data_IF_741144491899
#
_entry.id   IF_741144491899
#
_cell.length_a   1.000
_cell.length_b   1.000
_cell.length_c   1.000
_cell.angle_alpha   90.00
_cell.angle_beta   90.00
_cell.angle_gamma   90.00
#
_symmetry.space_group_name_H-M   'P 1'
#
loop_
_entity.id
_entity.type
_entity.pdbx_description
1 polymer ?
#
# COMPACT_ATOMS: atom_id res chain seq x y z
N UNK A 1 3.28 8.58 -0.62
CA UNK A 1 3.16 7.97 -1.96
C UNK A 1 4.32 7.61 -2.04
N UNK A 2 5.84 8.06 -1.79
CA UNK A 2 7.12 7.35 -1.53
C UNK A 2 7.15 5.72 -1.67
N UNK A 3 6.58 5.65 -0.55
CA UNK A 3 6.36 3.61 -0.07
C UNK A 3 5.80 3.15 -0.97
N UNK A 4 4.92 3.60 -1.56
CA UNK A 4 3.75 2.99 -3.04
C UNK A 4 4.54 2.80 -3.78
N UNK A 5 5.35 3.73 -4.20
CA UNK A 5 6.55 3.59 -5.45
C UNK A 5 7.30 2.99 -5.48
N UNK A 6 8.36 2.72 -3.87
CA UNK A 6 9.44 1.84 -4.03
C UNK A 6 8.92 0.78 -3.94
N UNK A 7 7.66 0.02 -3.52
CA UNK A 7 7.31 -1.27 -3.80
C UNK A 7 6.64 -1.41 -5.20
N UNK A 8 5.83 -0.29 -6.08
CA UNK A 8 5.66 -0.56 -7.38
C UNK A 8 7.27 -1.12 -8.36
N UNK A 9 8.44 -0.19 -7.63
CA UNK A 9 9.70 -0.40 -8.43
C UNK A 9 10.16 -1.47 -8.05
N UNK A 10 9.99 -2.28 -6.81
CA UNK A 10 10.25 -3.75 -6.50
C UNK A 10 9.10 -4.95 -7.60
N UNK A 11 8.36 -4.30 -7.75
CA UNK A 11 7.98 -5.39 -8.20
C UNK A 11 7.84 -4.76 -9.98
N UNK A 12 8.01 -4.10 -10.58
CA UNK A 12 8.87 -3.87 -11.76
C UNK A 12 10.17 -4.40 -12.24
N UNK A 13 11.20 -4.48 -10.99
CA UNK A 13 12.28 -5.06 -11.59
C UNK A 13 12.09 -6.60 -11.14
N UNK A 14 11.65 -7.32 -10.24
CA UNK A 14 10.95 -8.61 -9.74
C UNK A 14 10.47 -8.92 -11.39
N UNK A 15 9.61 -8.38 -11.62
CA UNK A 15 8.82 -8.81 -13.16
C UNK A 15 9.61 -9.08 -14.65
N UNK A 16 10.58 -8.17 -14.40
CA UNK A 16 12.10 -8.20 -15.58
C UNK A 16 12.83 -9.04 -15.34
N UNK A 17 13.29 -9.65 -13.67
CA UNK A 17 14.57 -9.98 -13.66
C UNK A 17 14.93 -11.18 -14.64
N UNK A 18 14.70 -11.47 -15.51
CA UNK A 18 15.32 -12.21 -16.73
C UNK A 18 15.81 -11.56 -17.44
N UNK A 19 15.31 -9.99 -17.43
CA UNK A 19 16.03 -9.03 -18.35
C UNK A 19 17.33 -8.90 -18.07
N UNK A 20 17.95 -9.27 -16.77
CA UNK A 20 19.37 -8.51 -15.92
C UNK A 20 19.31 -7.70 -15.22
N UNK A 21 18.53 -7.20 -14.89
CA UNK A 21 18.39 -6.04 -14.02
C UNK A 21 18.37 -6.40 -12.07
N UNK A 22 19.25 -6.06 -11.53
CA UNK A 22 19.21 -6.73 -10.68
C UNK A 22 18.66 -6.11 -9.05
N UNK A 23 18.19 -6.85 -8.66
CA UNK A 23 17.13 -6.57 -7.28
C UNK A 23 18.03 -6.09 -6.30
N UNK A 24 17.42 -4.91 -5.66
CA UNK A 24 17.57 -4.08 -4.42
C UNK A 24 17.96 -5.30 -3.25
N UNK A 25 18.44 -4.72 -2.48
CA UNK A 25 19.02 -5.46 -0.92
C UNK A 25 17.74 -5.55 -0.52
N UNK A 26 16.77 -4.21 0.01
CA UNK A 26 15.46 -4.58 0.59
C UNK A 26 14.46 -3.15 0.50
N UNK A 27 13.55 -3.32 0.72
CA UNK A 27 12.80 -1.79 0.95
C UNK A 27 11.88 -1.56 1.51
N UNK A 28 12.51 -0.30 2.00
CA UNK A 28 11.63 0.45 3.02
C UNK A 28 10.46 1.41 2.83
N UNK A 29 9.32 0.81 3.73
CA UNK A 29 7.99 1.48 3.04
C UNK A 29 7.75 2.45 4.71
N UNK A 30 7.85 4.04 4.26
CA UNK A 30 6.99 4.53 5.25
C UNK A 30 5.79 5.11 5.32
N UNK A 31 4.91 4.80 5.97
CA UNK A 31 3.50 5.18 5.81
C UNK A 31 3.34 4.96 4.29
N UNK A 32 3.29 3.66 4.03
CA UNK A 32 3.25 3.34 2.63
C UNK A 32 1.95 3.12 1.85
N UNK A 33 1.38 4.04 1.01
CA UNK A 33 -0.13 4.40 0.19
C UNK A 33 0.50 3.12 -0.91
N UNK A 34 -0.51 1.74 -0.87
CA UNK A 34 -0.28 1.01 -1.49
C UNK A 34 -1.72 0.32 -2.58
N UNK A 35 -2.76 0.93 -1.80
CA UNK A 35 -4.09 1.15 -2.59
C UNK A 35 -4.86 2.28 -2.56
N UNK A 36 -4.62 2.48 -3.86
CA UNK A 36 -5.17 3.53 -4.45
C UNK A 36 -6.88 3.60 -4.80
N UNK A 37 -7.44 2.65 -4.45
CA UNK A 37 -8.75 2.44 -4.22
C UNK A 37 -9.75 2.52 -3.28
N UNK A 38 -8.43 3.40 -1.95
CA UNK A 38 -8.84 3.81 -0.49
C UNK A 38 -9.99 3.34 0.29
N UNK A 39 -9.58 2.01 -0.36
CA UNK A 39 -10.77 0.26 0.07
C UNK A 39 -11.12 -0.15 1.37
N UNK A 40 -9.56 0.71 2.41
CA UNK A 40 -9.57 0.15 3.64
C UNK A 40 -10.38 0.73 4.83
N UNK A 41 -10.56 0.84 5.85
CA UNK A 41 -11.29 0.99 6.85
C UNK A 41 -10.56 2.54 7.58
N UNK A 42 -9.76 2.09 7.68
CA UNK A 42 -8.53 3.26 8.42
C UNK A 42 -8.91 4.27 7.74
N UNK A 43 -8.77 4.56 6.31
CA UNK A 43 -8.51 5.59 5.46
C UNK A 43 -10.05 6.60 5.44
N UNK A 44 -11.07 5.86 5.71
CA UNK A 44 -12.22 6.60 6.00
C UNK A 44 -12.95 6.89 7.59
N UNK A 45 -11.97 6.64 8.05
CA UNK A 45 -12.34 6.44 9.69
C UNK A 45 -12.48 7.49 10.10
N UNK A 46 -13.50 8.22 11.10
CA UNK A 46 -13.88 9.89 11.42
C UNK A 46 -12.97 9.67 12.54
N UNK A 47 -12.49 8.81 13.56
CA UNK A 47 -11.72 9.24 14.55
C UNK A 47 -10.42 8.72 14.71
N UNK A 48 -9.90 8.36 13.48
CA UNK A 48 -8.34 8.24 12.91
C UNK A 48 -7.95 9.98 13.32
N UNK A 49 -6.81 9.95 14.34
CA UNK A 49 -6.25 11.44 14.75
C UNK A 49 -5.30 11.63 13.82
N UNK A 50 -5.14 11.62 12.42
CA UNK A 50 -4.06 12.15 11.35
C UNK A 50 -4.39 13.11 10.60
N UNK A 51 -3.54 13.89 10.59
CA UNK A 51 -3.58 15.31 9.64
C UNK A 51 -3.88 15.30 7.83
N UNK A 52 -3.71 13.72 8.03
CA UNK A 52 -4.40 13.37 6.38
C UNK A 52 -5.53 13.31 6.45
N UNK A 53 -6.32 13.96 5.51
CA UNK A 53 -7.61 14.71 5.33
C UNK A 53 -8.77 13.43 5.27
N UNK A 54 -9.73 12.96 5.75
CA UNK A 54 -10.58 11.87 5.48
C UNK A 54 -11.24 12.00 4.36
N UNK A 55 -10.52 10.47 3.49
CA UNK A 55 -10.78 10.49 2.18
C UNK A 55 -12.19 9.56 1.30
N UNK A 56 -12.90 10.02 2.54
CA UNK A 56 -14.52 9.80 2.10
C UNK A 56 -14.87 10.52 0.90
N UNK A 57 -14.77 11.64 0.22
CA UNK A 57 -15.02 11.94 -1.18
C UNK A 57 -14.05 12.00 -1.72
N UNK A 58 -12.90 11.27 -2.13
CA UNK A 58 -11.90 10.54 -2.89
C UNK A 58 -10.95 11.59 -2.58
N UNK A 59 -9.73 11.77 -3.26
CA UNK A 59 -8.86 12.79 -3.27
C UNK A 59 -8.95 14.32 -4.52
N UNK A 60 -9.70 13.84 -5.47
CA UNK A 60 -9.35 14.76 -6.57
C UNK A 60 -11.00 15.48 -6.60
N UNK A 61 -11.64 16.04 -5.37
CA UNK A 61 -11.87 17.59 -5.47
C UNK A 61 -11.43 18.23 -5.70
N UNK A 62 -11.35 19.19 -6.54
CA UNK A 62 -11.13 20.19 -7.24
C UNK A 62 -11.80 21.12 -8.35
N UNK A 63 -12.59 22.29 -7.63
CA UNK A 63 -13.08 23.05 -8.71
C UNK A 63 -12.24 22.87 -10.19
N UNK A 64 -13.42 23.09 -11.12
CA UNK A 64 -12.86 23.01 -12.21
C UNK A 64 -12.10 24.16 -12.73
N UNK A 65 -11.01 23.74 -13.42
CA UNK A 65 -10.33 24.22 -14.10
C UNK A 65 -9.11 24.17 -15.46
N UNK A 66 -8.83 25.55 -16.33
CA UNK A 66 -8.32 24.89 -17.66
C UNK A 66 -7.47 23.60 -17.47
N UNK A 67 -6.05 23.51 -16.63
CA UNK A 67 -5.73 22.13 -16.01
C UNK A 67 -6.92 20.87 -16.24
N UNK A 68 -7.75 21.12 -15.49
CA UNK A 68 -8.88 20.00 -14.96
C UNK A 68 -9.41 19.63 -16.58
N UNK A 69 -9.80 20.45 -17.38
CA UNK A 69 -10.35 20.12 -18.81
C UNK A 69 -9.67 19.32 -19.74
N UNK A 70 -8.21 19.57 -19.50
CA UNK A 70 -7.06 19.24 -20.58
C UNK A 70 -6.71 18.05 -19.90
N UNK A 71 -6.43 17.77 -18.89
CA UNK A 71 -6.47 16.31 -18.64
C UNK A 71 -8.03 15.83 -18.50
N UNK A 72 -9.09 15.90 -18.65
CA UNK A 72 -10.29 15.11 -18.76
C UNK A 72 -10.07 14.56 -20.08
N UNK A 73 -9.74 15.39 -21.04
CA UNK A 73 -9.35 15.25 -22.43
C UNK A 73 -8.16 13.72 -22.86
N UNK A 74 -7.45 13.56 -21.58
CA UNK A 74 -6.35 13.20 -22.10
C UNK A 74 -6.90 11.47 -21.62
N UNK A 75 -7.29 11.55 -20.01
CA UNK A 75 -7.50 10.51 -19.58
C UNK A 75 -8.77 10.07 -20.41
N UNK A 76 -9.98 10.31 -21.54
CA UNK A 76 -10.48 9.44 -21.84
C UNK A 76 -9.70 8.34 -23.06
N UNK A 77 -8.57 9.02 -23.57
CA UNK A 77 -8.05 8.45 -24.65
C UNK A 77 -7.37 7.23 -23.96
N UNK A 78 -6.87 7.50 -22.38
CA UNK A 78 -5.85 6.54 -21.41
C UNK A 78 -6.87 5.52 -21.31
N UNK A 79 -8.04 5.92 -20.76
CA UNK A 79 -9.15 4.96 -20.15
C UNK A 79 -9.56 4.00 -21.54
N UNK A 80 -9.61 4.58 -22.41
CA UNK A 80 -10.02 3.40 -23.56
C UNK A 80 -9.22 2.76 -23.87
N UNK A 81 -7.48 3.10 -23.70
CA UNK A 81 -6.65 2.40 -23.97
C UNK A 81 -6.31 1.26 -22.96
N UNK A 82 -6.68 1.08 -21.29
CA UNK A 82 -6.41 0.37 -20.54
C UNK A 82 -7.76 -0.73 -20.90
N UNK A 83 -9.26 -0.07 -21.42
CA UNK A 83 -9.89 -0.74 -20.95
C UNK A 83 -10.00 -1.88 -22.37
N UNK A 84 -8.99 -1.75 -23.16
CA UNK A 84 -8.72 -2.61 -24.65
C UNK A 84 -7.42 -3.61 -24.03
N UNK A 85 -7.25 -3.34 -22.70
CA UNK A 85 -6.28 -4.67 -22.23
C UNK A 85 -6.98 -5.86 -21.61
N UNK A 86 -6.21 -6.78 -20.96
CA UNK A 86 -5.94 -7.66 -19.96
C UNK A 86 -7.18 -6.68 -18.78
N UNK A 87 -8.42 -7.60 -18.49
CA UNK A 87 -9.19 -7.03 -17.53
C UNK A 87 -8.74 -7.13 -15.88
N UNK A 88 -8.64 -5.93 -15.39
CA UNK A 88 -7.69 -5.37 -14.22
C UNK A 88 -8.54 -4.68 -13.20
N UNK A 89 -9.78 -4.05 -14.10
CA UNK A 89 -10.63 -3.40 -13.89
C UNK A 89 -11.75 -4.18 -12.87
N UNK A 90 -12.22 -2.87 -12.15
CA UNK A 90 -13.47 -3.65 -11.16
C UNK A 90 -14.48 -2.52 -11.52
N UNK A 91 -16.31 -3.03 -11.29
CA UNK A 91 -17.10 -2.16 -11.34
C UNK A 91 -17.08 -0.78 -11.06
N UNK A 92 -16.75 -1.18 -9.60
CA UNK A 92 -17.13 0.16 -8.40
C UNK A 92 -15.86 1.24 -8.83
N UNK A 93 -15.00 0.84 -10.58
CA UNK A 93 -13.93 2.12 -10.85
C UNK A 93 -14.88 3.42 -11.52
N UNK A 94 -16.20 2.34 -12.34
CA UNK A 94 -16.86 3.26 -13.37
C UNK A 94 -17.87 4.66 -12.53
N UNK A 95 -16.94 5.44 -11.94
CA UNK A 95 -17.63 7.19 -11.39
C UNK A 95 -17.87 7.79 -12.53
N UNK A 96 -19.56 8.07 -12.81
CA UNK A 96 -19.84 9.00 -13.82
C UNK A 96 -19.69 10.24 -13.34
N UNK A 97 -19.49 10.59 -12.05
CA UNK A 97 -19.87 11.50 -11.45
C UNK A 97 -18.44 12.19 -10.47
N UNK A 98 -17.66 11.39 -10.91
CA UNK A 98 -16.21 11.84 -10.58
C UNK A 98 -15.16 10.85 -10.22
N UNK A 99 -13.85 11.21 -9.70
CA UNK A 99 -12.58 10.79 -9.86
C UNK A 99 -11.97 10.82 -8.32
N UNK A 100 -11.20 9.25 -8.05
CA UNK A 100 -10.94 8.77 -7.24
C UNK A 100 -9.56 9.57 -6.67
N UNK A 101 -8.30 10.05 -7.37
CA UNK A 101 -7.27 10.10 -7.72
C UNK A 101 -6.42 11.28 -8.67
N UNK A 102 -5.87 11.87 -8.54
CA UNK A 102 -5.33 12.92 -9.75
C UNK A 102 -4.24 12.34 -10.27
N UNK A 103 -3.54 11.06 -9.79
CA UNK A 103 -2.48 10.51 -10.28
C UNK A 103 -2.86 9.73 -11.32
N UNK A 104 -4.13 8.49 -11.21
CA UNK A 104 -4.30 8.08 -11.88
C UNK A 104 -6.08 7.72 -12.42
N UNK A 105 -6.82 7.75 -13.56
CA UNK A 105 -7.89 7.39 -13.81
C UNK A 105 -8.11 6.31 -13.30
N UNK A 106 -9.51 6.63 -12.94
CA UNK A 106 -10.49 5.45 -12.45
C UNK A 106 -10.04 3.63 -12.66
N UNK A 107 -9.42 3.38 -13.90
CA UNK A 107 -9.44 2.35 -14.69
C UNK A 107 -8.11 1.66 -14.48
N UNK A 108 -7.50 2.46 -14.60
CA UNK A 108 -6.12 2.14 -13.99
C UNK A 108 -5.62 2.07 -12.49
N UNK A 109 -6.49 2.04 -11.20
CA UNK A 109 -6.37 2.11 -10.12
C UNK A 109 -5.65 0.61 -9.40
N UNK A 110 -6.31 -0.36 -10.42
CA UNK A 110 -5.70 -1.51 -10.27
C UNK A 110 -4.68 -2.04 -10.62
N UNK A 111 -3.79 -1.17 -11.70
CA UNK A 111 -2.68 -1.31 -12.33
C UNK A 111 -2.04 -1.52 -11.13
N UNK A 112 -0.42 -3.39 -10.97
CA UNK A 112 0.01 -3.36 -10.39
C UNK A 112 1.17 -2.24 -9.46
N UNK A 113 1.41 -1.66 -10.61
CA UNK A 113 2.51 -0.83 -10.34
C UNK A 113 1.95 0.84 -10.01
N UNK A 114 0.75 0.87 -10.26
CA UNK A 114 0.04 2.19 -9.51
C UNK A 114 -0.52 1.70 -8.25
N UNK A 115 -1.09 0.97 -8.02
CA UNK A 115 -1.43 -0.09 -6.68
C UNK A 115 -0.94 -1.30 -6.30
N UNK A 116 0.60 -1.44 -5.40
CA UNK A 116 1.23 -2.53 -5.49
C UNK A 116 0.29 -4.08 -4.58
N UNK A 117 -0.57 -3.05 -3.53
CA UNK A 117 -1.46 -3.98 -2.78
C UNK A 117 -2.73 -4.95 -3.77
N UNK A 118 -2.71 -4.47 -5.25
CA UNK A 118 -3.35 -4.95 -6.10
C UNK A 118 -2.95 -5.94 -7.17
N UNK A 119 -1.65 -6.24 -6.92
CA UNK A 119 -0.45 -7.11 -7.19
C UNK A 119 -1.17 -8.74 -7.60
N UNK A 120 -1.00 -9.07 -8.64
CA UNK A 120 -1.34 -10.74 -8.44
C UNK A 120 -1.03 -11.56 -7.32
N UNK A 121 0.44 -11.46 -7.23
CA UNK A 121 1.47 -11.89 -5.90
C UNK A 121 2.16 -10.62 -5.87
N UNK A 122 2.43 -10.60 -4.26
CA UNK A 122 3.79 -9.89 -3.44
C UNK A 122 4.90 -11.09 -2.81
N UNK A 123 4.48 -12.00 -3.30
CA UNK A 123 5.45 -12.84 -3.88
C UNK A 123 7.12 -12.58 -4.41
N UNK A 124 8.12 -13.05 -3.78
CA UNK A 124 9.53 -12.87 -4.61
C UNK A 124 10.16 -11.52 -4.42
N UNK A 125 9.61 -10.50 -3.49
CA UNK A 125 10.32 -9.45 -3.57
C UNK A 125 11.32 -9.37 -2.58
N UNK A 126 12.62 -8.56 -2.31
CA UNK A 126 12.99 -8.61 -1.82
C UNK A 126 12.68 -7.80 -0.06
N UNK A 127 13.70 -8.31 0.90
CA UNK A 127 13.54 -7.91 2.19
C UNK A 127 12.23 -6.85 2.67
N UNK A 128 11.25 -6.63 3.19
CA UNK A 128 10.67 -5.21 3.45
C UNK A 128 10.24 -4.81 4.63
N UNK A 129 10.73 -3.20 5.04
CA UNK A 129 10.71 -3.10 6.27
C UNK A 129 9.46 -2.43 6.01
N UNK A 130 8.05 -2.36 6.61
CA UNK A 130 6.96 -1.23 6.13
C UNK A 130 6.83 -0.68 8.00
N UNK A 131 6.39 0.62 7.90
CA UNK A 131 6.05 1.41 9.43
C UNK A 131 5.12 2.50 8.84
N UNK A 132 4.03 1.93 9.73
CA UNK A 132 3.05 3.16 9.74
C UNK A 132 2.77 3.70 11.21
N UNK A 133 1.93 4.81 11.50
CA UNK A 133 1.46 5.45 12.57
C UNK A 133 0.46 4.45 13.22
N UNK A 134 0.13 4.44 14.23
CA UNK A 134 -1.18 3.78 15.33
C UNK A 134 -2.23 4.48 14.61
N UNK A 135 -2.16 5.81 14.69
CA UNK A 135 -3.23 6.62 13.96
C UNK A 135 -3.05 7.38 12.50
N UNK A 136 -2.75 6.73 11.90
CA UNK A 136 -2.06 7.15 10.50
C UNK A 136 -3.40 6.43 9.29
N UNK A 137 -3.77 6.95 8.35
CA UNK A 137 -5.07 6.47 7.84
C UNK A 137 -4.49 5.38 6.67
N UNK A 138 -3.49 5.26 6.48
CA UNK A 138 -2.93 4.19 5.64
C UNK A 138 -2.09 2.95 6.46
N UNK A 139 -2.55 3.20 8.02
CA UNK A 139 -2.34 2.08 8.42
C UNK A 139 -2.72 0.48 8.28
N UNK A 140 -4.02 0.47 7.75
CA UNK A 140 -4.49 -1.08 7.16
C UNK A 140 -3.89 -1.61 6.22
N UNK A 141 -3.86 -0.63 5.28
CA UNK A 141 -3.24 -1.27 4.45
C UNK A 141 -1.73 -1.48 4.14
N UNK A 142 -0.93 -0.36 4.88
CA UNK A 142 0.50 -1.18 5.62
C UNK A 142 0.63 -2.98 6.18
N UNK A 143 -0.70 -3.00 7.27
CA UNK A 143 -0.94 -4.02 7.81
C UNK A 143 -1.00 -5.47 6.97
N UNK A 144 -2.28 -5.06 6.27
CA UNK A 144 -2.35 -5.71 5.18
C UNK A 144 -1.59 -6.41 4.31
N UNK A 145 -0.48 -5.14 3.26
CA UNK A 145 0.40 -6.16 2.99
C UNK A 145 1.52 -6.51 3.03
N UNK A 146 1.88 -5.97 4.52
CA UNK A 146 2.81 -7.05 5.31
C UNK A 146 2.33 -7.96 5.57
N UNK A 147 1.10 -9.13 5.77
CA UNK A 147 0.54 -9.88 5.72
C UNK A 147 0.55 -10.84 4.74
N UNK A 148 0.38 -10.03 3.53
CA UNK A 148 0.16 -10.37 2.33
C UNK A 148 1.57 -11.03 1.73
N UNK A 149 2.40 -9.94 2.19
CA UNK A 149 3.55 -10.48 1.20
C UNK A 149 3.96 -11.96 1.70
N UNK A 150 3.96 -11.82 2.85
CA UNK A 150 4.79 -12.44 3.86
C UNK A 150 3.95 -14.83 4.16
N UNK A 151 2.47 -14.38 4.00
CA UNK A 151 1.73 -15.49 3.65
C UNK A 151 0.70 -15.16 2.91
N UNK A 152 1.36 -15.38 1.46
CA UNK A 152 0.57 -14.98 0.49
C UNK A 152 -0.31 -16.38 0.11
N UNK A 153 -0.63 -17.16 0.51
CA UNK A 153 -1.49 -18.94 0.74
C UNK A 153 -2.54 -18.09 1.63
N UNK A 154 -2.83 -17.87 2.57
CA UNK A 154 -3.55 -16.96 3.49
C UNK A 154 -4.40 -16.35 3.26
N UNK A 155 -3.48 -14.65 2.71
CA UNK A 155 -4.17 -13.46 2.56
C UNK A 155 -4.26 -13.06 1.23
N UNK A 156 -5.52 -13.03 0.41
CA UNK A 156 -5.19 -13.13 -1.14
C UNK A 156 -5.58 -11.67 -1.53
N UNK A 157 -5.26 -11.19 -2.57
CA UNK A 157 -5.35 -9.63 -3.17
C UNK A 157 -6.80 -9.73 -3.54
N UNK A 158 -7.35 -8.75 -4.49
CA UNK A 158 -8.62 -7.85 -4.55
C UNK A 158 -9.30 -9.73 -5.08
N UNK A 159 -10.36 -9.53 -4.55
CA UNK A 159 -11.86 -10.37 -5.38
C UNK A 159 -11.46 -10.73 -6.78
N UNK A 160 -11.25 -10.21 -7.89
CA UNK A 160 -11.23 -9.77 -8.90
C UNK A 160 -9.94 -10.40 -9.85
N UNK A 161 -9.44 -10.64 -9.12
CA UNK A 161 -7.99 -11.41 -9.22
C UNK A 161 -7.54 -12.82 -8.54
N UNK A 162 -8.72 -13.27 -8.39
CA UNK A 162 -9.27 -14.83 -7.74
C UNK A 162 -8.45 -15.52 -8.74
N UNK A 163 -7.45 -16.42 -8.45
CA UNK A 163 -6.48 -17.68 -9.23
C UNK A 163 -5.64 -17.38 -9.98
N UNK A 164 -5.76 -15.99 -10.18
CA UNK A 164 -4.46 -15.24 -10.23
C UNK A 164 -2.86 -15.78 -9.86
N UNK A 165 -3.06 -15.47 -8.33
CA UNK A 165 -1.60 -16.13 -7.71
C UNK A 165 -1.16 -17.28 -7.90
N UNK A 166 -2.23 -17.72 -8.17
CA UNK A 166 -2.33 -19.45 -8.53
C UNK A 166 -1.03 -20.25 -9.88
N UNK A 167 -1.31 -18.99 -10.48
CA UNK A 167 -0.75 -18.69 -11.44
C UNK A 167 0.80 -18.34 -11.95
N UNK A 168 0.79 -17.30 -10.87
CA UNK A 168 2.26 -16.16 -11.28
C UNK A 168 2.90 -17.29 -10.65
N UNK A 169 4.58 -17.02 -11.56
CA UNK A 169 5.95 -17.27 -11.31
C UNK A 169 6.21 -17.10 -9.85
N UNK A 170 5.96 -16.29 -9.07
CA UNK A 170 5.99 -15.55 -7.61
C UNK A 170 5.49 -15.87 -6.57
N UNK A 171 5.52 -16.89 -5.97
CA UNK A 171 5.29 -17.96 -4.96
C UNK A 171 5.68 -17.64 -3.67
N UNK A 172 6.95 -17.02 -3.65
CA UNK A 172 7.72 -17.11 -2.19
C UNK A 172 7.48 -16.11 -1.43
N UNK A 173 7.64 -16.89 -0.30
CA UNK A 173 6.76 -15.74 0.80
C UNK A 173 8.39 -14.45 0.91
N UNK A 174 7.43 -13.24 0.72
CA UNK A 174 8.76 -11.99 0.66
C UNK A 174 9.20 -12.21 2.22
N UNK A 175 10.04 -12.22 3.25
CA UNK A 175 10.41 -11.81 4.22
C UNK A 175 10.19 -9.78 4.88
N UNK A 176 9.34 -9.80 5.45
CA UNK A 176 8.55 -8.77 6.03
C UNK A 176 8.69 -8.32 7.20
N UNK A 177 9.02 -7.23 8.02
CA UNK A 177 9.12 -6.81 9.27
C UNK A 177 8.29 -5.45 9.06
N UNK A 178 7.34 -5.52 9.74
CA UNK A 178 6.05 -4.43 10.15
C UNK A 178 6.33 -3.59 11.41
N UNK A 179 6.03 -2.46 11.66
CA UNK A 179 6.07 -1.78 12.88
C UNK A 179 5.20 -0.85 12.80
N UNK A 180 4.07 -0.86 14.06
CA UNK A 180 3.11 0.14 14.06
C UNK A 180 3.31 0.94 15.55
N UNK A 181 3.39 2.40 15.22
CA UNK A 181 3.93 2.95 16.49
C UNK A 181 2.93 3.66 17.10
N UNK A 182 2.31 3.44 18.13
CA UNK A 182 1.26 4.07 19.13
C UNK A 182 1.12 5.26 18.89
N UNK A 183 -0.03 5.74 18.67
CA UNK A 183 -0.62 7.24 18.51
C UNK A 183 0.13 8.07 17.37
N UNK A 184 1.16 7.43 16.79
CA UNK A 184 1.83 8.19 15.22
C UNK A 184 0.57 8.21 14.64
N UNK A 185 1.08 10.01 14.01
CA UNK A 185 0.04 9.71 12.68
C UNK A 185 1.22 9.09 11.64
N UNK A 186 0.06 10.18 10.11
CA UNK A 186 1.00 9.79 8.82
C UNK A 186 2.27 10.01 8.76
N UNK A 187 3.29 9.22 8.58
CA UNK A 187 4.79 9.47 8.45
C UNK A 187 5.09 10.49 9.84
N UNK A 188 4.81 9.83 10.57
CA UNK A 188 5.77 10.75 11.82
C UNK A 188 6.87 11.03 12.37
N UNK A 189 7.68 10.49 11.09
CA UNK A 189 9.24 10.21 10.92
C UNK A 189 10.06 12.17 10.33
N UNK A 190 8.64 12.57 9.92
CA UNK A 190 8.76 14.37 9.63
C UNK A 190 8.83 15.51 11.13
N UNK A 191 8.24 14.74 12.32
CA UNK A 191 8.33 15.19 13.61
C UNK A 191 9.13 14.88 14.48
N UNK A 192 9.46 15.91 15.57
CA UNK A 192 10.00 15.58 16.47
C UNK A 192 9.62 14.98 17.65
N UNK A 193 10.20 13.67 17.31
CA UNK A 193 9.72 12.53 18.67
C UNK A 193 10.59 11.66 18.77
N UNK A 194 10.54 10.74 19.81
CA UNK A 194 11.23 10.16 20.56
C UNK A 194 11.22 8.67 18.91
N UNK A 195 10.16 8.65 18.79
CA UNK A 195 9.55 7.57 17.70
C UNK A 195 10.02 8.18 16.85
N UNK A 196 10.26 9.08 16.11
CA UNK A 196 11.11 9.46 15.29
C UNK A 196 12.74 8.76 14.75
N UNK A 197 13.11 8.90 15.78
CA UNK A 197 14.41 8.72 16.43
C UNK A 197 14.90 7.25 16.54
N UNK A 198 13.77 6.58 17.13
CA UNK A 198 13.87 5.01 17.45
C UNK A 198 13.66 4.48 15.65
N UNK A 199 12.66 4.50 14.80
CA UNK A 199 12.27 4.32 13.74
C UNK A 199 13.46 4.44 12.63
N UNK A 200 14.45 5.77 12.69
CA UNK A 200 15.46 6.12 12.47
C UNK A 200 16.88 5.01 12.36
N UNK A 201 16.67 4.06 13.87
CA UNK A 201 17.64 3.48 14.38
C UNK A 201 17.10 1.66 13.95
N UNK A 202 15.94 1.73 14.08
CA UNK A 202 15.55 0.53 13.07
C UNK A 202 15.41 0.40 11.61
N UNK A 203 15.44 1.64 10.58
CA UNK A 203 15.83 1.60 9.43
C UNK A 203 17.39 1.60 9.16
N UNK A 204 18.41 1.77 10.06
CA UNK A 204 19.43 1.69 9.80
C UNK A 204 20.12 -0.21 9.91
N UNK A 205 19.47 -0.14 10.95
CA UNK A 205 19.55 -1.77 11.49
C UNK A 205 19.06 -2.72 10.25
N UNK A 206 17.50 -2.42 9.79
CA UNK A 206 17.21 -3.28 8.84
C UNK A 206 18.74 -3.01 7.49
N UNK A 207 18.68 -1.50 7.09
CA UNK A 207 19.88 -1.26 6.17
C UNK A 207 20.86 -1.94 6.42
N UNK A 208 21.62 -2.40 7.51
CA UNK A 208 22.66 -3.14 7.98
C UNK A 208 22.51 -4.31 7.82
N UNK A 209 21.31 -5.15 8.19
CA UNK A 209 21.06 -6.34 7.77
C UNK A 209 21.24 -6.94 6.62
N UNK A 210 20.34 -6.14 5.62
CA UNK A 210 19.98 -6.50 3.98
C UNK A 210 21.22 -6.30 3.41
N UNK A 211 22.23 -5.26 3.51
CA UNK A 211 23.20 -5.16 2.69
C UNK A 211 24.80 -5.93 3.42
N UNK A 212 24.46 -6.18 4.46
CA UNK A 212 25.62 -7.20 5.13
C UNK A 212 26.15 -8.33 4.58
N UNK A 213 27.43 -8.59 4.20
CA UNK A 213 27.86 -9.69 2.98
C UNK A 213 27.97 -11.14 3.62
N UNK A 214 27.93 -11.02 4.84
CA UNK A 214 28.23 -12.15 5.74
C UNK A 214 27.27 -13.18 5.55
N UNK A 215 26.02 -13.27 4.59
CA UNK A 215 25.31 -13.82 4.40
C UNK A 215 24.21 -15.00 5.36
N UNK A 216 24.05 -14.02 6.53
CA UNK A 216 23.60 -14.31 7.80
C UNK A 216 21.84 -14.26 7.33
N UNK A 217 21.45 -15.72 7.57
CA UNK A 217 20.24 -15.46 7.25
C UNK A 217 19.30 -14.36 7.93
N UNK A 218 18.24 -13.56 7.46
CA UNK A 218 17.45 -13.02 8.03
C UNK A 218 16.16 -13.79 9.07
N UNK A 219 16.30 -12.77 9.79
CA UNK A 219 15.12 -13.50 10.75
C UNK A 219 13.97 -13.67 10.20
N UNK A 220 13.16 -14.47 10.72
CA UNK A 220 11.77 -14.43 10.43
C UNK A 220 10.76 -13.27 10.39
N UNK A 221 10.08 -12.92 9.55
CA UNK A 221 8.91 -11.85 9.27
C UNK A 221 8.24 -11.72 10.44
N UNK A 222 7.68 -10.45 10.78
CA UNK A 222 7.72 -10.12 12.21
C UNK A 222 6.75 -8.92 12.37
N UNK A 223 5.52 -8.90 13.20
CA UNK A 223 4.81 -7.94 13.06
C UNK A 223 4.54 -7.22 14.45
N UNK A 224 5.01 -5.79 14.72
CA UNK A 224 5.23 -5.44 15.81
C UNK A 224 4.35 -4.11 16.35
N UNK A 225 3.79 -3.89 17.43
CA UNK A 225 3.63 -2.68 17.79
C UNK A 225 4.34 -2.56 18.75
N UNK A 226 4.62 -0.72 18.71
CA UNK A 226 5.76 -0.44 19.56
C UNK A 226 4.38 0.63 20.12
N UNK A 227 4.52 0.41 21.65
CA UNK A 227 4.34 1.49 22.44
C UNK A 227 4.43 2.72 23.06
N UNK A 228 4.27 3.86 23.86
CA UNK A 228 5.03 5.03 23.97
C UNK A 228 5.83 4.77 24.66
N UNK A 229 6.38 4.12 25.32
CA UNK A 229 7.62 3.66 26.19
C UNK A 229 8.34 3.24 24.89
N UNK A 230 8.00 2.38 23.91
CA UNK A 230 9.34 1.85 22.91
C UNK A 230 9.52 0.80 22.96
N UNK A 231 8.24 -0.10 24.09
CA UNK A 231 8.12 -1.71 24.09
C UNK A 231 7.33 -2.45 22.85
N UNK A 232 7.97 -3.14 22.32
CA UNK A 232 7.56 -4.47 21.73
C UNK A 232 6.82 -5.03 21.58
N UNK A 233 5.71 -5.19 21.20
CA UNK A 233 4.32 -6.58 21.77
C UNK A 233 3.82 -6.92 20.36
N UNK A 234 3.15 -7.65 20.22
CA UNK A 234 2.56 -8.16 18.83
C UNK A 234 1.15 -6.96 18.67
N UNK A 235 0.59 -6.89 17.46
CA UNK A 235 -0.52 -6.15 16.77
C UNK A 235 -1.81 -6.49 18.02
N UNK A 236 -2.27 -4.91 18.22
CA UNK A 236 -3.80 -5.01 18.83
C UNK A 236 -4.31 -5.32 18.23
N UNK A 237 -5.17 -5.72 19.03
CA UNK A 237 -6.64 -6.59 18.09
C UNK A 237 -7.41 -5.67 16.83
N UNK A 238 -7.49 -4.11 17.33
CA UNK A 238 -8.62 -3.82 16.21
C UNK A 238 -7.54 -3.71 15.12
N UNK A 239 -5.93 -3.55 15.30
CA UNK A 239 -5.19 -3.75 13.89
C UNK A 239 -5.34 -5.01 13.10
N UNK A 240 -5.81 -6.20 13.59
CA UNK A 240 -6.11 -7.29 12.98
C UNK A 240 -7.55 -7.48 12.26
N UNK A 241 -8.35 -6.39 12.62
CA UNK A 241 -9.94 -6.46 11.98
C UNK A 241 -9.78 -6.70 10.34
N UNK A 242 -8.23 -5.44 9.58
CA UNK A 242 -8.09 -5.65 8.32
C UNK A 242 -7.73 -6.85 7.75
N UNK A 243 -7.65 -7.56 8.59
CA UNK A 243 -6.89 -8.78 7.99
C UNK A 243 -8.05 -10.04 7.54
N UNK A 244 -9.29 -9.38 7.94
CA UNK A 244 -10.50 -9.85 7.66
C UNK A 244 -11.55 -9.21 6.93
N UNK A 245 -11.14 -8.59 6.01
CA UNK A 245 -10.97 -7.31 4.71
C UNK A 245 -11.25 -7.95 3.69
N UNK A 246 -12.55 -8.08 3.18
CA UNK A 246 -12.59 -8.71 1.52
C UNK A 246 -12.94 -7.82 0.44
N UNK A 247 -12.69 -6.55 1.31
CA UNK A 247 -13.42 -5.58 -0.19
C UNK A 247 -11.87 -4.70 -0.65
N UNK A 248 -10.79 -5.63 -0.50
CA UNK A 248 -9.48 -4.92 -0.69
C UNK A 248 -9.48 -4.88 -2.55
N UNK A 249 -8.93 -3.21 -2.91
CA UNK A 249 -9.03 -2.83 -3.95
C UNK A 249 -10.63 -2.55 -4.52
N UNK A 250 -11.84 -2.79 -4.04
CA UNK A 250 -13.27 -2.02 -4.42
C UNK A 250 -13.39 -0.73 -3.61
N UNK A 251 -13.45 -0.34 -4.72
CA UNK A 251 -13.43 1.26 -4.22
C UNK A 251 -15.31 1.36 -3.28
N UNK A 252 -14.80 2.15 -2.14
CA UNK A 252 -16.22 1.94 -1.47
C UNK A 252 -17.25 3.17 -1.58
N UNK A 253 -18.15 2.65 -1.54
CA UNK A 253 -19.85 3.50 -2.10
C UNK A 253 -19.50 5.15 -1.24
N UNK A 254 -19.50 5.98 -1.84
CA UNK A 254 -19.13 7.23 -0.92
C UNK A 254 -20.87 7.27 -1.15
N UNK A 255 -21.49 8.09 -0.16
CA UNK A 255 -22.65 8.51 0.10
C UNK A 255 -22.46 9.69 -0.42
N UNK A 256 -23.45 10.62 -1.61
CA UNK A 256 -23.72 11.67 -2.10
C UNK A 256 -24.59 12.13 -0.62
N UNK A 257 -23.62 12.89 0.00
CA UNK A 257 -24.80 13.63 1.00
C UNK A 257 -25.09 14.90 -0.27
N UNK A 258 -26.08 15.21 -0.19
CA UNK A 258 -26.75 16.03 -1.12
C UNK A 258 -26.32 17.33 -0.43
N UNK A 259 -25.62 18.07 -1.08
CA UNK A 259 -25.08 19.58 -0.55
C UNK A 259 -26.65 20.34 -1.14
#
# INVERSE_FOLDING_TARGET
AGGGLSLALGLAIRDVCDAGLPSCAGIIGLSPWVDLTISTASILDDECADYIRNMKRGTANYAESQASKEYKEKDVALAAKIKNGPKIWHDSFERPDGRLHLYVINEGLAIPYVSPMLAESLGDLPPLLLTAGGDDRFRDEAIYLAHRSSEPTKYKGPSYNAGKFEKSPFKTPTNTTLEIYEEMPHVFQFMEHAFTTKSYERIAEFINRVINTLNEPLPPSTYNYINVKGELSPLKELHKNVLNWEKIGIVPTIPHEMN
#
